data_IF_683904548627
#
_entry.id   IF_683904548627
#
_cell.length_a   1.000
_cell.length_b   1.000
_cell.length_c   1.000
_cell.angle_alpha   90.00
_cell.angle_beta   90.00
_cell.angle_gamma   90.00
#
_symmetry.space_group_name_H-M   'P 1'
#
loop_
_entity.id
_entity.type
_entity.pdbx_description
1 polymer ?
#
# COMPACT_ATOMS: atom_id res chain seq x y z
N UNK A 1 22.67 12.25 2.08
CA UNK A 1 22.45 10.66 2.90
C UNK A 1 21.70 10.05 1.66
N UNK A 2 21.72 9.56 0.77
CA UNK A 2 21.11 8.55 0.13
C UNK A 2 20.43 7.67 1.06
N UNK A 3 18.81 8.46 1.33
CA UNK A 3 17.71 7.64 2.48
C UNK A 3 16.83 6.61 1.32
N UNK A 4 17.84 5.67 1.04
CA UNK A 4 17.17 4.21 0.49
C UNK A 4 15.57 3.64 1.02
N UNK A 5 15.15 4.54 0.55
CA UNK A 5 13.35 3.97 1.39
C UNK A 5 12.87 2.92 0.48
N UNK A 6 12.15 1.99 1.46
CA UNK A 6 11.59 0.98 0.44
C UNK A 6 10.14 0.99 0.24
N UNK A 7 10.08 1.33 -0.61
CA UNK A 7 8.56 2.01 -1.39
C UNK A 7 7.34 0.26 -1.61
N UNK A 8 6.07 -0.03 -1.03
CA UNK A 8 5.50 -0.48 -1.75
C UNK A 8 3.97 -0.14 -1.85
N UNK A 9 3.24 -0.11 -2.88
CA UNK A 9 1.55 -0.43 -2.59
C UNK A 9 0.60 -1.94 -2.37
N UNK A 10 -0.30 -1.90 -1.91
CA UNK A 10 -1.26 -2.72 -2.20
C UNK A 10 -2.20 -2.16 -3.20
N UNK A 11 -2.54 -3.21 -4.19
CA UNK A 11 -3.28 -3.19 -5.29
C UNK A 11 -3.54 -4.42 -5.96
N UNK A 12 -4.91 -4.31 -6.59
CA UNK A 12 -5.49 -5.14 -7.30
C UNK A 12 -6.80 -4.42 -7.95
N UNK A 13 -6.96 -4.15 -9.26
CA UNK A 13 -8.54 -3.52 -9.52
C UNK A 13 -9.72 -4.70 -8.62
N UNK A 14 -10.03 -4.73 -7.68
CA UNK A 14 -11.03 -5.02 -7.08
C UNK A 14 -11.67 -4.71 -5.74
N UNK A 15 -13.16 -4.36 -5.51
CA UNK A 15 -12.81 -4.20 -4.51
C UNK A 15 -13.36 -5.30 -3.46
N UNK A 16 -12.75 -5.19 -2.19
CA UNK A 16 -13.49 -5.91 -1.19
C UNK A 16 -12.58 -7.00 -0.78
N UNK A 17 -11.67 -7.41 -1.47
CA UNK A 17 -9.63 -8.57 -1.54
C UNK A 17 -9.31 -7.88 -0.44
N UNK A 18 -9.28 -6.71 0.26
CA UNK A 18 -8.66 -6.36 1.77
C UNK A 18 -7.25 -5.52 1.57
N UNK A 19 -6.99 -5.14 0.59
CA UNK A 19 -6.17 -4.00 0.18
C UNK A 19 -6.00 -3.25 1.68
N UNK A 20 -6.50 -3.00 1.79
CA UNK A 20 -6.79 -1.79 2.88
C UNK A 20 -6.15 -3.08 4.22
N UNK A 21 -6.64 -3.71 4.29
CA UNK A 21 -6.65 -4.72 5.39
C UNK A 21 -4.98 -5.26 5.62
N UNK A 22 -4.83 -5.40 4.25
CA UNK A 22 -3.47 -6.16 4.06
C UNK A 22 -1.94 -4.75 4.26
N UNK A 23 -2.36 -3.57 3.95
CA UNK A 23 -1.63 -2.52 4.10
C UNK A 23 -1.52 -2.22 5.24
N UNK A 24 -2.24 -1.89 6.46
CA UNK A 24 -2.59 -2.24 8.03
C UNK A 24 -1.85 -2.94 8.72
N UNK A 25 -2.36 -4.35 8.61
CA UNK A 25 -1.51 -5.58 9.13
C UNK A 25 -0.06 -5.72 8.42
N UNK A 26 0.22 -5.81 7.31
CA UNK A 26 1.73 -6.12 7.06
C UNK A 26 2.46 -4.66 8.06
N UNK A 27 2.19 -3.50 7.99
CA UNK A 27 2.98 -2.50 8.17
C UNK A 27 3.60 -2.45 9.91
N UNK A 28 2.35 -3.03 10.46
CA UNK A 28 2.42 -3.28 12.33
C UNK A 28 3.83 -3.76 12.46
N UNK A 29 4.13 -5.14 11.94
CA UNK A 29 5.70 -6.06 12.01
C UNK A 29 6.62 -5.62 11.73
N UNK A 30 6.44 -4.58 10.28
CA UNK A 30 7.51 -3.96 9.49
C UNK A 30 7.69 -2.41 10.82
N UNK A 31 7.21 -2.38 11.08
CA UNK A 31 7.63 -1.09 12.06
C UNK A 31 8.00 -1.27 13.66
N UNK A 32 8.28 -2.35 13.79
CA UNK A 32 8.61 -2.88 14.74
C UNK A 32 10.30 -2.72 15.12
N UNK A 33 10.83 -2.46 13.49
CA UNK A 33 12.37 -2.18 13.23
C UNK A 33 12.44 -0.91 12.33
N UNK A 34 11.50 -0.59 11.54
CA UNK A 34 11.81 0.46 10.87
C UNK A 34 10.88 1.54 10.84
N UNK A 35 11.22 2.58 10.70
CA UNK A 35 10.29 4.02 10.56
C UNK A 35 9.50 3.50 9.42
N UNK A 36 7.70 3.83 9.72
CA UNK A 36 6.85 2.95 8.80
C UNK A 36 5.70 4.06 8.56
N UNK A 37 5.88 4.82 6.75
CA UNK A 37 4.39 5.48 6.37
C UNK A 37 3.61 4.96 5.77
N UNK A 38 2.28 4.92 6.66
CA UNK A 38 1.36 4.52 5.57
C UNK A 38 0.47 5.29 4.74
N UNK A 39 0.13 5.61 3.43
CA UNK A 39 -0.47 6.38 2.85
C UNK A 39 -1.59 6.17 2.62
N UNK A 40 -2.91 6.70 2.46
CA UNK A 40 -4.08 6.33 2.47
C UNK A 40 -4.20 7.44 1.45
N UNK A 41 -4.72 6.94 -0.40
CA UNK A 41 -4.89 6.74 -1.45
C UNK A 41 -6.35 6.02 -1.74
N UNK A 42 -6.95 5.27 -0.87
CA UNK A 42 -7.98 4.79 -1.22
C UNK A 42 -9.35 5.65 -1.68
N UNK A 43 -9.37 6.93 -1.08
CA UNK A 43 -10.43 7.70 -1.36
C UNK A 43 -11.05 7.96 -0.16
N UNK A 44 -12.40 8.52 0.07
CA UNK A 44 -12.67 9.18 1.23
C UNK A 44 -13.25 8.64 2.41
N UNK A 45 -13.63 7.18 2.33
CA UNK A 45 -13.79 6.35 3.39
C UNK A 45 -12.68 6.62 4.60
N UNK A 46 -11.60 7.14 4.16
CA UNK A 46 -10.71 6.89 5.25
C UNK A 46 -10.63 5.67 6.24
N UNK A 47 -10.22 4.57 5.21
CA UNK A 47 -10.48 3.13 5.88
C UNK A 47 -9.14 2.62 6.67
N UNK A 48 -8.23 3.19 6.17
CA UNK A 48 -6.89 3.04 7.22
C UNK A 48 -6.81 3.91 8.63
N UNK A 49 -7.20 5.19 8.47
CA UNK A 49 -7.56 5.59 9.73
C UNK A 49 -8.54 5.42 10.55
N UNK A 50 -9.96 4.51 10.50
CA UNK A 50 -10.68 3.79 11.00
C UNK A 50 -10.21 2.41 11.70
N UNK A 51 -8.83 1.50 10.92
CA UNK A 51 -8.48 0.62 10.88
C UNK A 51 -7.48 0.97 12.35
N UNK A 52 -7.28 2.28 12.40
CA UNK A 52 -5.84 2.84 13.69
C UNK A 52 -6.42 3.05 14.62
N UNK A 53 -7.90 3.79 14.44
CA UNK A 53 -8.90 4.18 15.08
C UNK A 53 -8.77 5.51 15.65
N UNK A 54 -7.65 6.29 14.60
CA UNK A 54 -7.60 7.87 14.48
C UNK A 54 -8.68 8.81 13.23
N UNK A 55 -9.91 8.07 13.25
CA UNK A 55 -10.67 8.31 11.63
C UNK A 55 -11.30 9.47 12.57
N UNK A 56 -11.91 9.84 13.90
CA UNK A 56 -12.09 10.93 14.88
C UNK A 56 -11.26 12.37 14.62
N UNK A 57 -10.10 12.01 14.72
CA UNK A 57 -9.00 12.97 14.64
C UNK A 57 -9.32 13.24 12.64
N UNK A 58 -8.89 12.58 12.29
CA UNK A 58 -9.01 12.81 10.53
C UNK A 58 -10.14 13.54 10.39
N UNK A 59 -11.37 13.43 10.51
CA UNK A 59 -12.56 14.14 10.17
C UNK A 59 -12.70 15.32 11.62
N UNK A 60 -11.73 15.28 12.27
CA UNK A 60 -11.83 16.45 12.90
C UNK A 60 -11.00 17.71 12.44
N UNK A 61 -10.13 17.39 11.46
CA UNK A 61 -9.29 18.18 10.67
C UNK A 61 -9.69 17.82 9.02
N UNK A 62 -10.62 17.59 8.76
CA UNK A 62 -11.14 17.14 7.33
C UNK A 62 -11.40 18.42 6.20
N UNK A 63 -11.01 19.82 7.30
CA UNK A 63 -10.96 21.14 6.18
C UNK A 63 -9.52 21.84 6.85
N UNK A 64 -8.17 20.86 7.22
CA UNK A 64 -6.96 21.33 7.49
C UNK A 64 -6.73 21.41 6.00
N UNK A 65 -5.60 22.56 5.77
CA UNK A 65 -4.75 22.66 4.52
C UNK A 65 -3.45 22.92 4.95
N UNK A 66 -2.47 22.36 4.12
CA UNK A 66 -2.64 21.56 2.98
C UNK A 66 -3.23 20.01 3.27
N UNK A 67 -3.22 19.54 2.68
CA UNK A 67 -3.41 17.65 3.16
C UNK A 67 -3.12 16.87 1.65
N UNK A 68 -3.75 15.85 1.77
CA UNK A 68 -3.18 14.68 0.81
C UNK A 68 -3.82 15.09 -0.83
N UNK A 69 -4.85 15.87 -0.92
CA UNK A 69 -5.01 16.01 -2.18
C UNK A 69 -4.45 17.44 -3.22
N UNK A 70 -3.68 17.70 -1.96
CA UNK A 70 -3.06 19.27 -2.47
C UNK A 70 -1.63 18.59 -2.97
N UNK A 71 -1.43 17.86 -2.88
CA UNK A 71 0.07 17.27 -3.39
C UNK A 71 0.28 17.39 -4.57
N UNK A 72 -0.97 16.15 -5.29
CA UNK A 72 -1.26 16.39 -6.63
C UNK A 72 -1.75 17.87 -7.41
N UNK A 73 -0.93 18.51 -7.30
CA UNK A 73 -0.54 19.61 -7.89
C UNK A 73 0.15 20.39 -8.35
N UNK A 74 0.54 20.82 -9.47
CA UNK A 74 1.90 21.00 -10.06
C UNK A 74 2.47 22.72 -9.33
N UNK A 75 1.61 22.75 -8.15
CA UNK A 75 1.94 23.94 -7.43
C UNK A 75 2.49 23.38 -5.87
N UNK A 76 2.45 22.56 -6.00
CA UNK A 76 3.29 21.94 -4.65
C UNK A 76 4.35 22.46 -4.11
N UNK A 77 5.09 22.48 -5.15
CA UNK A 77 6.54 23.01 -4.17
C UNK A 77 6.46 24.28 -3.97
N UNK A 78 5.82 25.24 -4.52
CA UNK A 78 5.35 26.55 -3.91
C UNK A 78 4.56 26.89 -2.68
N UNK A 79 3.60 25.65 -2.39
CA UNK A 79 2.72 25.25 -1.12
C UNK A 79 4.24 25.05 0.09
N UNK A 80 4.97 24.17 -0.61
CA UNK A 80 5.70 23.60 0.40
C UNK A 80 6.94 24.63 1.29
N UNK A 81 7.15 25.66 0.05
CA UNK A 81 8.23 26.83 0.59
C UNK A 81 7.54 28.04 1.28
N UNK A 82 5.96 28.04 1.09
CA UNK A 82 5.68 29.35 2.03
C UNK A 82 4.65 28.22 2.95
N UNK A 83 4.67 27.23 3.56
CA UNK A 83 4.24 26.37 4.53
C UNK A 83 5.38 25.30 4.82
N UNK A 84 6.52 26.06 6.19
CA UNK A 84 7.45 24.79 6.10
C UNK A 84 6.69 23.78 7.11
N UNK A 85 7.43 22.50 7.04
CA UNK A 85 7.06 21.23 7.78
C UNK A 85 5.70 20.94 7.24
N UNK A 86 4.97 21.37 5.78
CA UNK A 86 3.50 20.88 5.59
C UNK A 86 2.93 19.40 5.52
N UNK A 87 4.53 18.96 5.07
CA UNK A 87 4.49 17.12 4.67
C UNK A 87 4.35 16.60 6.10
N UNK A 88 4.92 17.32 7.08
CA UNK A 88 5.20 16.50 8.56
C UNK A 88 3.98 16.61 8.96
N UNK A 89 3.04 18.01 8.86
CA UNK A 89 2.24 18.65 9.50
C UNK A 89 0.54 17.38 9.40
N UNK A 90 0.90 16.96 7.92
CA UNK A 90 -0.59 15.95 7.09
C UNK A 90 -0.35 14.57 8.14
N UNK A 91 1.13 14.35 8.82
CA UNK A 91 1.01 12.57 8.97
C UNK A 91 0.83 12.57 10.30
N UNK A 92 -0.26 11.60 10.98
CA UNK A 92 -0.39 11.23 12.27
C UNK A 92 0.15 10.01 12.65
N UNK A 93 0.28 10.16 14.26
CA UNK A 93 1.19 8.77 14.41
C UNK A 93 0.09 8.07 14.76
N UNK A 94 0.36 6.93 14.87
CA UNK A 94 -0.79 5.74 15.16
C UNK A 94 -0.27 4.79 16.56
N UNK A 95 -1.05 4.72 17.58
CA UNK A 95 -0.92 3.62 18.47
C UNK A 95 -0.27 2.31 18.52
N UNK A 96 -0.06 1.79 16.64
CA UNK A 96 0.11 0.29 16.91
C UNK A 96 1.66 0.44 15.88
N UNK A 97 2.24 1.73 15.97
CA UNK A 97 3.63 2.00 15.14
C UNK A 97 4.40 2.29 14.09
N UNK A 98 3.58 2.27 12.36
CA UNK A 98 3.20 3.13 11.78
C UNK A 98 2.69 4.31 11.72
N UNK A 99 3.16 5.35 11.11
CA UNK A 99 2.35 6.63 10.83
C UNK A 99 1.43 6.86 9.76
N UNK A 100 1.30 7.64 10.38
CA UNK A 100 -0.30 7.17 8.77
C UNK A 100 -0.62 8.91 7.90
N UNK A 101 -0.33 8.41 6.97
CA UNK A 101 -0.61 10.20 5.94
C UNK A 101 -1.98 10.09 5.48
N UNK A 102 -3.13 10.19 5.77
CA UNK A 102 -4.49 9.96 5.58
C UNK A 102 -5.27 10.28 4.27
N UNK A 103 -5.95 9.70 3.61
CA UNK A 103 -6.87 10.20 2.74
C UNK A 103 -7.85 11.50 3.03
N UNK A 104 -8.07 11.95 2.05
CA UNK A 104 -8.76 13.08 2.03
C UNK A 104 -10.10 13.03 0.90
N UNK A 105 -11.34 13.83 1.45
CA UNK A 105 -12.57 13.86 0.56
C UNK A 105 -11.88 14.63 -0.76
N UNK A 106 -11.08 15.43 -1.16
CA UNK A 106 -10.50 16.25 -2.40
C UNK A 106 -9.96 15.38 -3.38
N UNK A 107 -9.57 13.88 -2.56
CA UNK A 107 -8.71 13.17 -3.82
C UNK A 107 -10.06 13.15 -4.87
N UNK A 108 -11.09 12.87 -4.69
CA UNK A 108 -12.16 12.29 -6.15
C UNK A 108 -12.04 13.32 -6.81
N UNK A 109 -11.59 14.87 -6.43
CA UNK A 109 -11.87 15.87 -7.49
C UNK A 109 -9.84 15.71 -7.83
N UNK A 110 -9.76 15.38 -7.71
CA UNK A 110 -8.28 15.17 -7.66
C UNK A 110 -8.14 13.85 -9.15
N UNK A 111 -8.62 13.53 -9.28
CA UNK A 111 -8.72 12.26 -10.34
C UNK A 111 -9.34 13.23 -11.51
N UNK A 112 -9.83 14.26 -11.69
CA UNK A 112 -10.49 14.80 -12.76
C UNK A 112 -9.69 16.15 -13.03
N UNK A 113 -8.91 16.61 -12.08
CA UNK A 113 -7.93 17.45 -12.30
C UNK A 113 -6.70 17.12 -12.64
N UNK A 114 -6.26 16.15 -12.37
CA UNK A 114 -4.84 15.68 -12.94
C UNK A 114 -4.78 14.97 -14.70
N UNK A 115 -6.37 14.86 -15.08
CA UNK A 115 -6.87 14.42 -16.63
C UNK A 115 -6.25 15.80 -17.44
N UNK A 116 -6.13 17.21 -16.72
CA UNK A 116 -6.40 18.12 -17.35
C UNK A 116 -4.33 18.31 -17.69
N UNK A 117 -3.54 17.61 -16.70
CA UNK A 117 -2.02 17.92 -16.64
C UNK A 117 -1.43 17.11 -17.40
N UNK A 118 -0.53 17.05 -18.28
CA UNK A 118 0.15 16.66 -19.55
C UNK A 118 0.81 15.15 -19.18
N UNK A 119 0.57 14.10 -19.73
CA UNK A 119 0.81 12.85 -19.24
C UNK A 119 2.40 12.67 -18.54
N UNK A 120 3.27 13.07 -19.24
CA UNK A 120 4.60 13.21 -18.68
C UNK A 120 4.79 13.33 -17.53
N UNK A 121 3.89 14.54 -17.15
CA UNK A 121 4.18 14.76 -15.56
C UNK A 121 2.59 14.31 -14.76
N UNK A 122 2.01 14.17 -15.45
CA UNK A 122 0.90 13.99 -14.33
C UNK A 122 0.91 12.90 -13.45
N UNK A 123 1.60 11.38 -13.82
CA UNK A 123 1.82 10.34 -13.05
C UNK A 123 3.28 10.52 -12.38
N UNK A 124 3.88 11.43 -12.02
CA UNK A 124 4.74 11.69 -11.52
C UNK A 124 5.13 12.56 -10.21
N UNK A 125 3.65 13.47 -10.11
CA UNK A 125 3.69 14.04 -9.34
C UNK A 125 3.56 13.72 -7.68
N UNK A 126 2.89 11.96 -7.47
CA UNK A 126 3.33 11.79 -6.12
C UNK A 126 4.72 10.90 -5.54
N UNK A 127 5.25 10.42 -7.08
CA UNK A 127 6.72 10.23 -6.94
C UNK A 127 7.84 11.56 -6.63
N UNK A 128 7.46 12.68 -6.78
CA UNK A 128 7.83 13.93 -6.29
C UNK A 128 7.35 13.78 -5.15
N UNK A 129 6.62 14.03 -4.56
CA UNK A 129 6.43 14.12 -3.07
C UNK A 129 7.24 13.19 -2.43
N UNK A 130 7.01 12.33 -2.34
CA UNK A 130 7.85 11.15 -1.79
C UNK A 130 9.15 11.56 -1.63
N UNK A 131 9.63 11.51 -3.14
CA UNK A 131 11.31 11.69 -2.83
C UNK A 131 12.16 12.82 -2.21
N UNK A 132 11.01 14.13 -2.62
CA UNK A 132 11.81 15.25 -2.28
C UNK A 132 11.28 15.72 -0.81
N UNK A 133 9.95 15.62 -0.16
CA UNK A 133 9.56 16.04 0.97
C UNK A 133 8.86 14.57 2.26
N UNK A 134 8.72 13.74 1.62
CA UNK A 134 9.10 12.67 2.64
C UNK A 134 9.99 12.14 3.12
N UNK A 135 10.83 11.21 2.15
CA UNK A 135 12.20 10.84 2.33
C UNK A 135 12.84 11.36 3.24
N UNK A 136 12.96 12.93 3.04
CA UNK A 136 13.61 13.98 3.98
C UNK A 136 13.52 13.67 5.58
N UNK A 137 12.26 13.39 5.73
CA UNK A 137 11.71 13.12 7.10
C UNK A 137 11.83 11.63 8.00
N UNK A 138 12.42 10.94 7.18
CA UNK A 138 13.52 9.79 7.57
C UNK A 138 12.56 8.61 7.95
N UNK A 139 11.59 8.01 6.84
CA UNK A 139 10.92 6.66 6.83
C UNK A 139 12.03 5.77 6.26
N UNK A 140 12.10 4.38 6.60
CA UNK A 140 12.62 3.36 6.02
C UNK A 140 11.42 2.96 5.25
N UNK A 141 10.47 2.56 5.14
CA UNK A 141 9.44 1.89 4.68
C UNK A 141 8.31 2.94 4.61
N UNK A 142 7.36 3.05 3.16
CA UNK A 142 6.51 3.60 2.49
C UNK A 142 5.20 2.74 2.18
N UNK A 143 4.16 2.00 2.65
CA UNK A 143 3.75 1.61 2.36
C UNK A 143 2.44 2.34 1.80
N UNK A 144 1.48 2.30 0.82
CA UNK A 144 0.49 2.43 0.03
C UNK A 144 -0.81 2.21 -0.35
N UNK A 145 -1.77 2.37 0.52
CA UNK A 145 -3.16 1.92 0.32
C UNK A 145 -3.58 2.29 -1.40
N UNK A 146 -4.13 1.62 -2.10
CA UNK A 146 -4.67 2.27 -3.61
C UNK A 146 -5.79 1.50 -3.51
N UNK A 147 -6.63 2.88 -4.51
CA UNK A 147 -7.97 2.43 -4.69
C UNK A 147 -7.99 0.85 -5.51
N UNK A 148 -9.42 0.66 -5.55
CA UNK A 148 -9.69 -0.95 -6.55
C UNK A 148 -10.56 -0.62 -7.11
N UNK A 149 -9.76 0.65 -8.19
CA UNK A 149 -9.98 0.83 -9.30
C UNK A 149 -8.83 1.32 -10.09
N UNK A 150 -8.90 1.51 -11.28
CA UNK A 150 -7.48 2.17 -12.41
C UNK A 150 -7.59 3.35 -12.49
N UNK A 151 -7.43 4.50 -12.01
CA UNK A 151 -7.41 5.68 -12.52
C UNK A 151 -5.94 6.48 -12.33
N UNK A 152 -5.94 8.06 -12.61
CA UNK A 152 -5.05 8.53 -12.23
C UNK A 152 -4.40 8.61 -11.37
N UNK A 153 -5.62 8.73 -9.30
CA UNK A 153 -4.53 8.53 -8.16
C UNK A 153 -3.77 7.24 -7.68
N UNK A 154 -4.46 5.95 -8.28
CA UNK A 154 -3.80 4.67 -8.69
C UNK A 154 -2.22 4.79 -9.52
N UNK A 155 -2.58 5.24 -10.69
CA UNK A 155 -1.19 5.22 -11.36
C UNK A 155 -0.10 6.10 -11.29
N UNK A 156 -0.32 7.19 -10.16
CA UNK A 156 1.00 7.94 -9.36
C UNK A 156 0.87 7.34 -8.43
N UNK A 157 0.38 6.43 -7.83
CA UNK A 157 0.83 5.33 -6.70
C UNK A 157 1.36 4.22 -7.27
N UNK A 158 1.31 3.58 -8.29
CA UNK A 158 1.83 2.66 -8.81
C UNK A 158 2.98 3.45 -9.32
N UNK A 159 3.17 3.95 -9.93
CA UNK A 159 4.43 4.78 -9.89
C UNK A 159 5.25 5.22 -9.07
N UNK A 160 4.77 5.59 -8.10
CA UNK A 160 5.62 6.19 -6.83
C UNK A 160 5.91 4.54 -6.10
N UNK A 161 5.38 3.39 -6.46
CA UNK A 161 5.75 2.62 -5.34
C UNK A 161 6.77 1.35 -6.12
N UNK A 162 6.58 1.59 -7.50
CA UNK A 162 7.11 0.68 -7.81
C UNK A 162 7.00 -0.90 -7.18
N UNK A 163 6.45 -1.60 -6.27
CA UNK A 163 6.13 -2.45 -5.78
C UNK A 163 5.10 -2.70 -5.59
N UNK A 164 3.88 -3.68 -6.33
CA UNK A 164 2.79 -4.24 -5.84
C UNK A 164 3.05 -5.21 -5.25
N UNK A 165 2.24 -5.22 -3.71
CA UNK A 165 1.44 -6.18 -3.36
C UNK A 165 -0.14 -6.94 -3.75
N UNK A 166 -0.37 -7.58 -3.91
CA UNK A 166 -1.61 -8.37 -4.50
C UNK A 166 -2.18 -9.17 -3.36
N UNK A 167 -3.26 -8.32 -2.86
CA UNK A 167 -3.76 -9.28 -2.03
C UNK A 167 -5.11 -10.15 -2.99
N UNK A 168 -4.96 -11.25 -2.66
CA UNK A 168 -6.20 -12.10 -3.94
C UNK A 168 -7.07 -13.24 -3.07
N UNK A 169 -8.00 -12.89 -3.02
CA UNK A 169 -8.92 -14.02 -2.20
C UNK A 169 -9.44 -14.91 -3.36
N UNK A 170 -8.87 -16.38 -2.82
CA UNK A 170 -9.22 -17.74 -3.59
C UNK A 170 -10.85 -17.98 -4.03
N UNK A 171 -10.76 -18.16 -5.46
CA UNK A 171 -12.21 -18.45 -6.31
C UNK A 171 -12.07 -18.49 -7.47
N UNK A 172 -13.20 -18.85 -8.03
CA UNK A 172 -13.56 -18.58 -9.30
C UNK A 172 -13.34 -17.69 -10.64
N UNK A 173 -12.50 -16.86 -10.33
CA UNK A 173 -11.58 -15.75 -11.23
C UNK A 173 -10.54 -15.09 -10.52
N UNK A 174 -9.93 -15.46 -9.49
CA UNK A 174 -8.47 -15.37 -9.38
C UNK A 174 -7.35 -15.20 -10.34
N UNK A 175 -7.35 -15.89 -10.37
CA UNK A 175 -6.53 -16.51 -11.80
C UNK A 175 -6.45 -15.03 -13.13
N UNK A 176 -7.72 -14.92 -13.25
CA UNK A 176 -7.68 -13.73 -14.44
C UNK A 176 -7.72 -12.11 -14.06
N UNK A 177 -8.17 -12.29 -12.53
CA UNK A 177 -7.49 -10.58 -11.88
C UNK A 177 -6.02 -10.46 -12.09
N UNK A 178 -5.50 -11.58 -11.57
CA UNK A 178 -3.67 -11.62 -11.67
C UNK A 178 -3.17 -11.04 -13.34
N UNK A 179 -3.84 -12.30 -14.22
CA UNK A 179 -3.88 -11.83 -15.24
C UNK A 179 -4.25 -10.37 -16.03
N UNK A 180 -5.28 -9.85 -15.34
CA UNK A 180 -5.69 -8.34 -15.76
C UNK A 180 -4.34 -7.34 -15.26
N UNK A 181 -3.96 -7.56 -14.14
CA UNK A 181 -3.07 -6.91 -13.30
C UNK A 181 -1.98 -6.58 -14.10
N UNK A 182 -1.18 -8.13 -14.67
CA UNK A 182 -0.26 -8.48 -15.14
C UNK A 182 -0.23 -7.23 -16.06
N UNK A 183 -1.64 -7.74 -17.46
CA UNK A 183 -1.53 -6.90 -18.46
C UNK A 183 -1.77 -5.61 -17.87
N UNK A 184 -2.15 -4.52 -16.94
CA UNK A 184 -1.73 -3.53 -16.68
C UNK A 184 -0.88 -3.09 -16.47
N UNK A 185 -0.09 -3.39 -15.85
CA UNK A 185 1.41 -3.28 -15.35
C UNK A 185 2.38 -3.19 -16.38
N UNK A 186 2.47 -4.25 -17.77
CA UNK A 186 2.72 -4.31 -18.78
C UNK A 186 2.61 -3.17 -19.50
N UNK A 187 1.30 -2.35 -19.73
CA UNK A 187 0.82 -1.08 -20.26
C UNK A 187 1.43 0.28 -20.39
N UNK A 188 1.24 -0.05 -18.19
CA UNK A 188 2.14 1.29 -17.65
C UNK A 188 3.81 0.92 -18.11
N UNK A 189 4.76 -0.24 -18.19
CA UNK A 189 6.28 -0.40 -18.65
C UNK A 189 6.21 0.58 -19.99
N UNK A 190 5.41 -0.31 -21.05
CA UNK A 190 5.72 0.04 -22.03
C UNK A 190 5.27 1.84 -22.69
N UNK A 191 4.48 2.05 -22.05
CA UNK A 191 3.80 3.46 -22.12
C UNK A 191 4.23 5.16 -21.30
N UNK A 192 5.32 4.55 -20.55
CA UNK A 192 5.67 5.18 -19.58
C UNK A 192 6.99 4.39 -19.42
N UNK A 193 7.59 3.76 -19.90
CA UNK A 193 9.15 3.44 -19.77
C UNK A 193 9.58 3.48 -17.80
N UNK A 194 8.40 3.08 -17.18
CA UNK A 194 8.06 2.84 -15.57
C UNK A 194 8.34 1.42 -15.29
N UNK A 195 9.35 0.92 -14.71
CA UNK A 195 9.21 -0.56 -14.23
C UNK A 195 8.62 -0.63 -13.17
N UNK A 196 7.29 -1.57 -12.93
CA UNK A 196 6.51 -1.23 -12.17
C UNK A 196 5.98 -3.38 -12.13
N UNK A 197 6.69 -3.52 -10.77
CA UNK A 197 5.93 -5.43 -11.10
C UNK A 197 5.57 -5.48 -9.78
N UNK A 198 4.82 -6.78 -9.38
CA UNK A 198 4.17 -7.85 -8.64
C UNK A 198 5.37 -8.29 -7.77
N UNK A 199 5.69 -7.34 -6.15
CA UNK A 199 6.96 -7.97 -5.73
C UNK A 199 6.17 -9.24 -4.54
N UNK A 200 4.51 -9.51 -4.24
CA UNK A 200 4.07 -10.35 -3.75
C UNK A 200 2.60 -10.40 -4.05
N UNK A 201 2.24 -12.16 -4.57
CA UNK A 201 0.79 -12.81 -3.93
C UNK A 201 0.61 -12.18 -3.02
N UNK A 202 -0.54 -12.03 -2.38
CA UNK A 202 -0.69 -12.25 -1.12
C UNK A 202 -2.61 -13.25 -0.97
N UNK A 203 -2.47 -14.25 -0.64
CA UNK A 203 -3.42 -15.02 -0.83
C UNK A 203 -4.33 -14.43 0.53
N UNK A 204 -5.84 -14.01 0.34
CA UNK A 204 -6.30 -13.27 1.61
C UNK A 204 -7.95 -14.52 1.56
N UNK A 205 -7.95 -14.27 2.79
CA UNK A 205 -9.40 -14.67 3.37
C UNK A 205 -9.61 -16.13 3.13
N UNK A 206 -8.64 -16.76 3.73
CA UNK A 206 -8.16 -18.51 3.23
C UNK A 206 -9.19 -19.16 4.07
N UNK A 207 -9.76 -20.09 3.46
CA UNK A 207 -10.14 -20.93 4.28
C UNK A 207 -10.10 -22.84 3.74
N UNK A 208 -8.52 -23.28 4.52
CA UNK A 208 -7.74 -24.29 4.24
C UNK A 208 -8.79 -25.26 4.40
N UNK A 209 -10.22 -25.65 5.06
CA UNK A 209 -10.69 -27.00 5.52
C UNK A 209 -11.54 -27.13 4.30
N UNK A 210 -11.36 -26.64 2.81
CA UNK A 210 -11.79 -27.40 2.24
C UNK A 210 -11.00 -27.54 0.96
N UNK A 211 -11.20 -28.86 0.06
CA UNK A 211 -10.21 -29.02 -1.24
C UNK A 211 -9.92 -28.12 -2.01
N UNK A 212 -11.13 -27.50 -2.71
CA UNK A 212 -10.95 -26.27 -3.65
C UNK A 212 -9.91 -25.37 -2.87
N UNK A 213 -10.02 -24.44 -2.08
CA UNK A 213 -9.51 -23.09 -1.79
C UNK A 213 -7.73 -24.50 -1.23
N UNK A 214 -7.55 -25.20 -0.93
CA UNK A 214 -6.23 -26.29 -1.23
C UNK A 214 -5.52 -26.20 -2.75
N UNK A 215 -6.86 -26.90 -3.28
CA UNK A 215 -6.14 -26.76 -5.07
C UNK A 215 -5.85 -25.10 -5.48
N UNK A 216 -6.63 -24.41 -5.21
CA UNK A 216 -6.40 -22.88 -6.01
C UNK A 216 -5.44 -22.52 -5.24
N UNK A 217 -4.80 -22.63 -3.73
CA UNK A 217 -3.81 -22.18 -3.46
C UNK A 217 -2.57 -22.35 -3.68
N UNK A 218 -2.67 -24.24 -4.68
CA UNK A 218 -1.60 -24.75 -5.10
C UNK A 218 -1.35 -23.66 -6.28
N UNK A 219 -2.58 -23.64 -7.51
CA UNK A 219 -2.18 -23.31 -8.54
C UNK A 219 -1.91 -22.02 -8.46
N UNK A 220 -2.15 -20.73 -7.63
CA UNK A 220 -1.66 -19.95 -7.69
C UNK A 220 -0.05 -19.84 -7.06
N UNK A 221 0.13 -20.66 -6.46
CA UNK A 221 1.62 -20.83 -5.78
C UNK A 221 2.52 -21.21 -7.00
N UNK A 222 1.88 -22.14 -7.87
CA UNK A 222 2.85 -22.55 -9.00
C UNK A 222 2.65 -21.45 -9.90
N UNK A 223 1.27 -20.62 -9.81
CA UNK A 223 1.53 -19.72 -11.38
C UNK A 223 2.43 -18.76 -10.78
N UNK A 224 2.85 -18.40 -9.51
CA UNK A 224 3.62 -17.02 -8.79
C UNK A 224 4.40 -17.06 -8.17
N UNK A 225 5.35 -18.24 -8.53
CA UNK A 225 6.22 -19.07 -7.86
C UNK A 225 7.44 -18.24 -6.75
N UNK A 226 7.79 -17.16 -7.35
CA UNK A 226 8.97 -15.92 -7.34
C UNK A 226 8.01 -14.85 -6.26
N UNK A 227 7.12 -14.96 -6.81
CA UNK A 227 6.16 -13.49 -5.79
C UNK A 227 5.41 -13.82 -5.09
N UNK A 228 4.95 -15.71 -4.96
CA UNK A 228 3.75 -15.71 -3.75
C UNK A 228 4.66 -15.36 -2.66
N UNK A 229 3.89 -14.95 -1.55
CA UNK A 229 3.78 -14.85 -0.01
C UNK A 229 4.06 -16.46 0.55
N UNK A 230 4.93 -16.18 1.47
CA UNK A 230 5.50 -17.85 2.06
C UNK A 230 4.04 -17.87 2.84
N UNK A 231 3.26 -16.90 3.46
CA UNK A 231 2.25 -17.73 4.42
C UNK A 231 0.83 -17.21 3.52
N UNK A 232 -0.59 -17.56 3.84
CA UNK A 232 -1.68 -17.24 3.20
C UNK A 232 -2.32 -16.56 4.48
N UNK A 233 -3.41 -15.70 4.48
CA UNK A 233 -3.75 -14.84 5.40
C UNK A 233 -5.04 -16.08 5.69
N UNK A 234 -5.81 -16.92 6.96
CA UNK A 234 -6.69 -17.16 7.18
C UNK A 234 -7.91 -16.24 7.14
N UNK A 235 -9.47 -16.47 6.92
CA UNK A 235 -10.31 -16.13 6.99
C UNK A 235 -10.74 -16.14 8.48
N UNK A 236 -10.66 -14.71 9.03
CA UNK A 236 -10.77 -14.90 10.43
C UNK A 236 -11.71 -13.35 10.94
N UNK A 237 -12.68 -13.78 11.99
CA UNK A 237 -13.76 -13.08 12.44
C UNK A 237 -12.79 -12.15 13.20
N UNK A 238 -12.33 -12.21 13.89
CA UNK A 238 -11.12 -11.47 14.85
C UNK A 238 -10.67 -10.08 14.13
N UNK A 239 -10.42 -10.54 12.89
CA UNK A 239 -9.70 -9.45 12.18
C UNK A 239 -10.73 -8.03 11.49
N UNK A 240 -11.88 -9.09 11.46
CA UNK A 240 -13.12 -8.03 11.64
C UNK A 240 -13.49 -7.24 12.27
N UNK A 241 -13.53 -8.32 13.62
CA UNK A 241 -14.01 -7.22 14.61
C UNK A 241 -12.85 -6.48 15.30
N UNK A 242 -11.53 -6.52 15.61
CA UNK A 242 -10.57 -5.45 15.26
C UNK A 242 -10.85 -4.15 14.53
N UNK A 243 -11.15 -4.12 13.10
CA UNK A 243 -11.13 -3.58 12.33
C UNK A 243 -12.53 -2.04 12.69
N UNK A 244 -13.44 -3.11 13.26
CA UNK A 244 -14.88 -2.21 14.24
C UNK A 244 -14.11 -1.65 15.22
N UNK A 245 -13.19 -2.24 15.93
CA UNK A 245 -12.47 -2.02 17.34
C UNK A 245 -11.59 -0.40 16.72
N UNK A 246 -11.59 0.07 15.85
CA UNK A 246 -10.57 0.89 15.68
C UNK A 246 -8.72 0.22 15.18
N UNK A 247 -8.74 -1.06 15.19
CA UNK A 247 -7.17 -1.82 15.65
C UNK A 247 -7.14 -2.61 15.02
N UNK A 248 -5.62 -3.37 14.56
CA UNK A 248 -5.48 -4.49 13.80
C UNK A 248 -5.81 -5.60 15.07
N UNK A 249 -5.15 -6.77 13.96
CA UNK A 249 -4.95 -8.01 15.01
C UNK A 249 -3.95 -8.11 15.98
N UNK A 250 -3.35 -7.32 15.88
CA UNK A 250 -2.02 -7.27 16.99
C UNK A 250 -2.21 -6.59 17.81
N UNK A 251 -3.12 -5.81 18.06
CA UNK A 251 -3.12 -4.75 19.29
C UNK A 251 -4.38 -6.00 20.48
N UNK A 252 -4.81 -6.98 19.58
CA UNK A 252 -5.67 -7.86 20.36
C UNK A 252 -4.94 -8.13 22.40
N UNK A 253 -5.74 -8.51 22.69
CA UNK A 253 -4.99 -9.04 24.31
C UNK A 253 -5.07 -10.61 24.02
N UNK A 254 -6.27 -10.71 23.87
CA UNK A 254 -6.99 -12.09 23.73
C UNK A 254 -7.35 -12.83 22.35
N UNK A 255 -6.17 -12.69 21.34
CA UNK A 255 -6.03 -13.57 20.08
C UNK A 255 -6.70 -14.86 19.97
N UNK A 256 -8.13 -14.98 19.18
CA UNK A 256 -8.37 -16.79 18.43
C UNK A 256 -7.14 -17.36 18.33
N UNK A 257 -7.33 -18.59 17.95
CA UNK A 257 -6.33 -19.80 17.94
C UNK A 257 -5.95 -18.94 15.89
N UNK A 258 -7.04 -18.56 15.40
CA UNK A 258 -7.36 -17.79 13.63
C UNK A 258 -6.55 -16.90 13.81
N UNK A 259 -6.58 -15.80 14.51
CA UNK A 259 -6.21 -14.59 14.87
C UNK A 259 -4.69 -14.37 14.62
N UNK A 260 -4.11 -15.52 15.84
CA UNK A 260 -2.87 -15.86 16.15
C UNK A 260 -2.31 -16.58 14.83
N UNK A 261 -2.91 -17.37 14.50
CA UNK A 261 -2.31 -17.90 13.16
C UNK A 261 -1.82 -16.68 11.55
N UNK A 262 -3.01 -15.40 11.48
CA UNK A 262 -3.13 -14.75 11.08
C UNK A 262 -2.05 -13.74 11.29
N UNK A 263 -1.45 -13.26 12.68
CA UNK A 263 -0.38 -12.22 12.84
C UNK A 263 0.45 -13.09 13.03
N UNK A 264 0.91 -14.29 12.74
CA UNK A 264 2.27 -15.23 12.74
C UNK A 264 2.28 -15.25 10.82
N UNK A 265 1.18 -15.38 10.61
CA UNK A 265 1.27 -15.02 8.39
C UNK A 265 1.75 -13.69 8.67
N UNK A 266 1.00 -12.83 8.87
CA UNK A 266 1.57 -11.04 8.30
C UNK A 266 2.73 -10.89 9.08
N UNK A 267 3.52 -11.57 10.13
CA UNK A 267 4.73 -11.37 10.38
C UNK A 267 6.09 -11.94 8.95
N UNK A 268 5.40 -13.47 8.96
CA UNK A 268 6.08 -13.98 7.73
C UNK A 268 5.98 -13.07 6.64
N UNK A 269 5.16 -12.65 6.25
CA UNK A 269 4.76 -12.16 4.71
C UNK A 269 5.34 -10.73 4.85
N UNK A 270 5.68 -9.85 6.31
CA UNK A 270 6.36 -8.84 6.14
C UNK A 270 7.79 -8.82 5.78
N UNK A 271 8.29 -9.65 6.50
CA UNK A 271 9.84 -10.02 6.40
C UNK A 271 10.29 -10.52 5.25
N UNK A 272 9.56 -11.43 4.32
CA UNK A 272 9.38 -11.82 2.46
C UNK A 272 9.59 -10.36 2.14
N UNK A 273 8.32 -9.48 2.77
CA UNK A 273 8.16 -8.41 1.35
C UNK A 273 9.34 -7.68 1.48
N UNK A 274 10.13 -6.89 3.18
CA UNK A 274 11.29 -6.31 3.02
C UNK A 274 12.40 -6.91 2.22
N UNK A 275 12.96 -8.19 2.60
CA UNK A 275 13.94 -9.22 1.54
C UNK A 275 13.65 -8.94 0.32
N UNK A 276 12.47 -8.66 -0.44
CA UNK A 276 12.40 -8.37 -1.75
C UNK A 276 12.47 -7.05 -2.22
N UNK A 277 12.30 -6.78 -1.62
CA UNK A 277 12.57 -4.87 -1.68
C UNK A 277 13.91 -4.70 -1.62
N UNK A 278 14.33 -5.03 -0.51
CA UNK A 278 15.86 -4.65 -0.06
C UNK A 278 16.65 -5.08 -1.61
N UNK A 279 16.34 -6.49 -2.06
CA UNK A 279 16.71 -7.45 -3.09
C UNK A 279 16.54 -6.60 -4.70
N UNK A 280 15.21 -6.07 -4.77
CA UNK A 280 14.89 -5.10 -5.89
C UNK A 280 16.22 -4.04 -6.13
N UNK A 281 16.41 -3.34 -5.02
CA UNK A 281 16.75 -2.01 -4.40
C UNK A 281 18.45 -2.52 -4.96
N UNK A 282 19.08 -3.47 -4.45
CA UNK A 282 20.41 -3.70 -4.51
C UNK A 282 21.15 -4.20 -6.25
N UNK A 283 19.45 -4.87 -6.74
CA UNK A 283 19.84 -5.39 -8.00
C UNK A 283 19.85 -4.01 -9.08
N UNK A 284 18.80 -3.20 -8.87
CA UNK A 284 19.20 -1.57 -9.48
C UNK A 284 20.33 -1.06 -9.18
N UNK A 285 21.28 -0.80 -8.27
CA UNK A 285 22.14 -0.33 -7.76
C UNK A 285 23.23 -0.49 -9.12
N UNK A 286 23.21 -2.17 -8.49
CA UNK A 286 24.18 -2.70 -9.54
C UNK A 286 24.62 -2.64 -11.14
N UNK A 287 23.18 -2.53 -11.84
CA UNK A 287 23.00 -2.14 -13.04
C UNK A 287 23.66 -0.75 -13.45
N UNK A 288 23.19 0.06 -13.06
CA UNK A 288 23.74 1.39 -12.41
C UNK A 288 24.84 1.97 -12.51
N UNK A 289 25.90 1.32 -11.76
CA UNK A 289 27.16 1.30 -11.72
C UNK A 289 27.83 0.55 -12.88
N UNK A 290 26.93 -0.28 -13.66
CA UNK A 290 27.70 -1.17 -14.89
C UNK A 290 27.43 -0.12 -16.16
N UNK A 291 26.76 0.35 -16.34
CA UNK A 291 26.49 1.39 -17.13
C UNK A 291 27.11 2.73 -17.07
#
# INVERSE_FOLDING_TARGET
MDTNTLRACTFLDKGGVGKTTATAHLSVPISEDYQTLLVDLAGKQNDLAKQFGCFDEVEANADDWPNVSTVFSEEWDSIAEKVPDATAEMILETDEGPDLLPAHKGLDQVDDDLASIAVERRYALFDHLLTEYVEPLGYDVILLDLPGLTNNITLNGLWAARNVVAPVELGAFEERQMDALMEDLDELEDVFEVNVGVVMVLPNRVDTRTSLARTLLNELADGFAESIAPAHIPQSQDIRNAQREGCTVFALEEPSQTAQRARDAYREDAVALLDRLQQLQTGVESEQEVA
#
